data_IF_017442406624
#
_entry.id   IF_017442406624
#
_cell.length_a   1.000
_cell.length_b   1.000
_cell.length_c   1.000
_cell.angle_alpha   90.00
_cell.angle_beta   90.00
_cell.angle_gamma   90.00
#
_symmetry.space_group_name_H-M   'P 1'
#
loop_
_entity.id
_entity.type
_entity.pdbx_description
1 polymer ?
#
# COMPACT_ATOMS: atom_id res chain seq x y z
N UNK A 1 -0.78 -8.04 54.85
CA UNK A 1 -1.67 -6.59 54.75
C UNK A 1 -1.81 -6.29 53.48
N UNK A 2 -3.36 -5.76 53.34
CA UNK A 2 -4.04 -5.39 52.08
C UNK A 2 -4.80 -4.37 52.14
N UNK A 3 -5.00 -3.46 50.72
CA UNK A 3 -5.60 -2.65 50.56
C UNK A 3 -6.89 -3.01 49.40
N UNK A 4 -7.70 -2.51 49.25
CA UNK A 4 -8.92 -2.59 47.72
C UNK A 4 -8.76 -1.16 47.50
N UNK A 5 -8.31 -1.49 46.43
CA UNK A 5 -8.11 0.23 44.90
C UNK A 5 -9.81 0.32 44.44
N UNK A 6 -9.96 1.36 44.10
CA UNK A 6 -11.05 1.23 43.51
C UNK A 6 -11.00 0.65 41.94
N UNK A 7 -11.88 0.74 41.51
CA UNK A 7 -11.81 0.08 39.88
C UNK A 7 -12.12 1.12 39.43
N UNK A 8 -11.16 1.52 38.15
CA UNK A 8 -10.83 2.59 37.03
C UNK A 8 -11.46 2.33 35.68
N UNK A 9 -11.87 1.05 36.02
CA UNK A 9 -12.45 0.33 34.59
C UNK A 9 -14.13 -0.04 34.89
N UNK A 10 -14.70 0.65 35.04
CA UNK A 10 -16.38 0.75 35.69
C UNK A 10 -16.84 -0.19 34.71
N UNK A 11 -17.19 -1.22 34.96
CA UNK A 11 -18.42 -2.39 34.16
C UNK A 11 -17.64 -3.77 33.93
N UNK A 12 -16.33 -3.85 34.40
CA UNK A 12 -15.58 -5.12 33.81
C UNK A 12 -16.03 -6.19 35.05
N UNK A 13 -16.29 -5.81 36.15
CA UNK A 13 -16.76 -6.71 37.51
C UNK A 13 -15.75 -6.97 38.32
N UNK A 14 -14.07 -6.54 37.66
CA UNK A 14 -13.22 -6.74 38.80
C UNK A 14 -12.88 -6.06 39.79
N UNK A 15 -12.80 -6.58 40.75
CA UNK A 15 -12.00 -6.26 42.08
C UNK A 15 -10.61 -5.74 42.18
N UNK A 16 -10.12 -5.22 42.53
CA UNK A 16 -8.92 -4.44 42.58
C UNK A 16 -7.96 -4.71 43.81
N UNK A 17 -7.27 -5.21 44.38
CA UNK A 17 -6.63 -5.64 45.87
C UNK A 17 -5.14 -5.37 45.25
N UNK A 18 -4.57 -4.46 46.30
CA UNK A 18 -3.30 -4.38 46.15
C UNK A 18 -2.73 -5.22 47.85
N UNK A 19 -1.52 -6.04 47.43
CA UNK A 19 -0.68 -6.83 49.22
C UNK A 19 0.95 -6.28 48.69
N UNK A 20 1.15 -6.49 49.81
CA UNK A 20 3.12 -6.82 49.68
C UNK A 20 3.38 -7.76 48.91
N UNK A 21 4.17 -7.68 48.08
CA UNK A 21 5.22 -8.51 46.89
C UNK A 21 5.19 -9.60 48.00
N UNK A 22 5.64 -9.68 49.08
CA UNK A 22 6.03 -11.15 49.55
C UNK A 22 4.69 -12.01 50.09
N UNK A 23 3.52 -11.48 49.88
CA UNK A 23 2.32 -11.88 50.11
C UNK A 23 1.80 -12.73 48.82
N UNK A 24 2.74 -12.17 47.63
CA UNK A 24 1.42 -12.74 46.26
C UNK A 24 1.06 -14.20 45.97
N UNK A 25 2.33 -14.95 46.86
CA UNK A 25 2.24 -16.35 46.23
C UNK A 25 0.74 -17.05 47.40
N UNK A 26 1.00 -16.41 48.39
CA UNK A 26 0.16 -16.68 49.89
C UNK A 26 -1.25 -16.51 48.81
N UNK A 27 -1.82 -15.44 48.62
CA UNK A 27 -3.03 -15.08 47.83
C UNK A 27 -3.64 -15.76 46.40
N UNK A 28 -2.15 -16.55 45.24
CA UNK A 28 -2.23 -16.70 44.33
C UNK A 28 -2.70 -18.21 45.35
N UNK A 29 -2.71 -18.79 46.60
CA UNK A 29 -3.23 -20.12 46.51
C UNK A 29 -4.20 -20.45 47.28
N UNK A 30 -4.61 -18.67 47.73
CA UNK A 30 -5.94 -18.66 48.22
C UNK A 30 -6.91 -18.52 47.47
N UNK A 31 -6.68 -17.85 46.19
CA UNK A 31 -7.49 -17.26 45.58
C UNK A 31 -7.86 -19.08 44.73
N UNK A 32 -6.65 -19.72 44.40
CA UNK A 32 -6.57 -20.93 43.78
C UNK A 32 -8.20 -22.19 44.16
N UNK A 33 -8.02 -22.12 45.61
CA UNK A 33 -8.48 -22.81 47.00
C UNK A 33 -9.97 -21.98 46.01
N UNK A 34 -10.63 -21.71 46.24
CA UNK A 34 -11.67 -20.20 45.83
C UNK A 34 -12.40 -20.59 44.57
N UNK A 35 -11.17 -20.89 43.25
CA UNK A 35 -11.48 -21.58 42.31
C UNK A 35 -12.06 -22.75 42.41
N UNK A 36 -11.12 -23.79 43.20
CA UNK A 36 -11.58 -24.68 42.98
C UNK A 36 -12.94 -24.86 43.46
N UNK A 37 -13.68 -24.12 45.03
CA UNK A 37 -14.44 -24.39 45.71
C UNK A 37 -15.70 -24.19 44.50
N UNK A 38 -15.55 -22.74 43.51
CA UNK A 38 -16.59 -22.35 42.68
C UNK A 38 -16.81 -23.32 41.71
N UNK A 39 -15.62 -23.96 41.40
CA UNK A 39 -16.14 -24.94 40.23
C UNK A 39 -16.63 -26.11 40.77
N UNK A 40 -16.69 -26.56 41.79
CA UNK A 40 -17.14 -27.95 42.89
C UNK A 40 -18.96 -27.33 42.71
N UNK A 41 -18.93 -26.09 42.63
CA UNK A 41 -20.36 -25.42 42.93
C UNK A 41 -21.19 -24.70 41.14
N UNK A 42 -20.52 -25.65 40.69
CA UNK A 42 -20.49 -24.99 38.46
C UNK A 42 -20.45 -23.65 38.20
N UNK A 43 -20.12 -22.65 39.21
CA UNK A 43 -19.52 -21.78 38.57
C UNK A 43 -17.70 -21.71 38.29
N UNK A 44 -17.68 -21.00 37.17
CA UNK A 44 -16.36 -21.02 36.17
C UNK A 44 -15.72 -19.34 36.85
N UNK A 45 -14.53 -19.48 37.21
CA UNK A 45 -14.01 -18.28 37.79
C UNK A 45 -12.92 -17.62 37.00
N UNK A 46 -13.04 -16.94 36.80
CA UNK A 46 -11.39 -16.13 35.75
C UNK A 46 -10.47 -15.84 36.73
N UNK A 47 -9.42 -16.39 35.94
CA UNK A 47 -7.78 -15.99 36.66
C UNK A 47 -7.61 -15.00 37.00
N UNK A 48 -6.67 -14.77 38.02
CA UNK A 48 -6.04 -13.45 38.75
C UNK A 48 -5.61 -13.12 37.92
N UNK A 49 -5.25 -11.34 37.38
CA UNK A 49 -4.41 -10.99 37.32
C UNK A 49 -3.58 -10.14 37.64
N UNK A 50 -1.71 -10.19 37.45
CA UNK A 50 -0.75 -9.83 38.40
C UNK A 50 -0.58 -8.14 37.43
N UNK A 51 -1.32 -6.82 38.15
CA UNK A 51 -0.37 -5.66 37.70
C UNK A 51 0.50 -4.92 38.73
N UNK A 52 1.04 -4.23 37.84
CA UNK A 52 1.85 -2.87 39.07
C UNK A 52 1.12 -1.92 39.04
N UNK A 53 1.61 -0.75 39.75
CA UNK A 53 0.65 0.60 39.98
C UNK A 53 1.26 1.23 38.86
N UNK A 54 1.60 1.10 37.80
CA UNK A 54 1.45 1.94 36.38
C UNK A 54 0.49 1.43 36.15
N UNK A 55 0.47 -0.09 35.89
CA UNK A 55 -0.56 -0.64 34.96
C UNK A 55 -1.79 -0.44 35.52
N UNK A 56 -1.93 -0.46 36.65
CA UNK A 56 -3.27 -0.36 36.98
C UNK A 56 -3.79 1.44 37.21
N UNK A 57 -2.98 2.03 37.01
CA UNK A 57 -3.23 3.62 36.69
C UNK A 57 -3.99 3.98 35.04
N UNK A 58 -2.98 2.87 34.48
CA UNK A 58 -3.30 2.72 32.85
C UNK A 58 -4.78 2.04 32.97
N UNK A 59 -5.41 0.48 33.25
CA UNK A 59 -6.44 0.38 33.39
C UNK A 59 -7.75 1.37 33.11
N UNK A 60 -7.63 2.18 33.48
CA UNK A 60 -8.88 3.81 33.44
C UNK A 60 -8.64 4.42 32.35
N UNK A 61 -7.59 3.82 31.27
CA UNK A 61 -7.67 4.38 29.99
C UNK A 61 -8.62 3.46 28.64
N UNK A 62 -9.54 4.17 28.06
CA UNK A 62 -10.41 2.80 26.96
C UNK A 62 -9.69 3.13 25.96
N UNK A 63 -8.97 1.77 24.96
CA UNK A 63 -8.89 1.72 23.80
C UNK A 63 -9.97 1.92 22.81
N UNK A 64 -9.51 2.80 21.43
CA UNK A 64 -9.96 2.79 20.57
C UNK A 64 -11.44 1.97 19.91
N UNK A 65 -11.36 0.91 20.25
CA UNK A 65 -12.52 -0.47 19.69
C UNK A 65 -13.34 -0.42 21.16
N UNK A 66 -12.70 -0.16 22.42
CA UNK A 66 -13.66 -0.07 23.78
C UNK A 66 -14.51 1.23 23.52
N UNK A 67 -13.94 2.40 23.18
CA UNK A 67 -14.34 4.11 22.86
C UNK A 67 -15.83 3.30 21.66
N UNK A 68 -15.44 2.52 20.95
CA UNK A 68 -16.45 2.37 19.85
C UNK A 68 -17.54 1.58 19.96
N UNK A 69 -17.63 0.80 21.21
CA UNK A 69 -17.99 0.08 21.65
C UNK A 69 -19.54 0.48 22.84
N UNK A 70 -18.79 1.37 23.34
CA UNK A 70 -19.18 2.53 24.32
C UNK A 70 -20.69 3.10 23.55
N UNK A 71 -20.53 3.13 22.64
CA UNK A 71 -21.16 3.66 21.53
C UNK A 71 -22.95 3.68 21.44
N UNK A 72 -23.63 4.39 21.99
CA UNK A 72 -25.31 4.02 21.78
C UNK A 72 -25.39 2.98 20.69
N UNK A 73 -26.54 2.04 20.64
CA UNK A 73 -27.22 0.73 20.03
C UNK A 73 -27.48 1.07 18.29
N UNK A 74 -28.00 2.81 18.38
CA UNK A 74 -28.01 3.01 17.26
C UNK A 74 -27.00 3.82 16.49
N UNK A 75 -25.80 4.29 17.11
CA UNK A 75 -24.90 4.71 16.37
C UNK A 75 -23.81 3.09 15.87
N UNK A 76 -24.01 2.47 17.01
CA UNK A 76 -23.39 0.90 16.61
C UNK A 76 -24.23 0.72 14.73
N UNK A 77 -25.38 0.52 15.26
CA UNK A 77 -26.50 0.03 13.76
C UNK A 77 -26.16 1.26 12.66
N UNK A 78 -25.82 2.18 12.89
CA UNK A 78 -25.36 2.94 11.82
C UNK A 78 -24.27 3.07 11.47
N UNK A 79 -23.28 2.93 12.25
CA UNK A 79 -21.89 2.14 11.59
C UNK A 79 -21.81 0.82 10.83
N UNK A 80 -22.44 -0.13 11.49
CA UNK A 80 -22.66 -0.96 10.68
C UNK A 80 -23.30 -1.01 9.22
N UNK A 81 -23.91 0.04 9.03
CA UNK A 81 -24.21 0.06 7.41
C UNK A 81 -23.37 0.36 6.65
N UNK A 82 -22.38 0.91 7.14
CA UNK A 82 -21.01 1.30 6.64
C UNK A 82 -20.27 0.65 6.17
N UNK A 83 -19.76 0.08 7.32
CA UNK A 83 -18.57 -1.28 7.73
C UNK A 83 -18.59 -2.20 6.37
N UNK A 84 -17.62 -2.59 5.92
CA UNK A 84 -17.59 -3.46 4.54
C UNK A 84 -18.15 -3.14 3.52
N UNK A 85 -19.21 -2.07 3.59
CA UNK A 85 -19.66 -1.69 1.94
C UNK A 85 -19.50 -1.74 0.65
N UNK A 86 -19.33 -2.79 -0.27
CA UNK A 86 -19.02 -2.88 -1.65
C UNK A 86 -19.55 -1.81 -1.92
N UNK A 87 -18.75 -0.89 -2.82
CA UNK A 87 -18.74 0.06 -3.73
C UNK A 87 -20.49 -0.16 -4.66
N UNK A 88 -21.05 1.04 -4.64
CA UNK A 88 -21.69 0.40 -5.80
C UNK A 88 -21.84 0.56 -7.15
N UNK A 89 -22.38 0.91 -7.86
CA UNK A 89 -21.99 0.86 -9.56
C UNK A 89 -21.17 2.04 -9.99
N UNK A 90 -21.76 3.60 -9.52
CA UNK A 90 -21.27 4.61 -9.59
C UNK A 90 -20.29 4.39 -9.09
N UNK A 91 -20.00 4.25 -7.87
CA UNK A 91 -18.52 4.11 -7.56
C UNK A 91 -17.47 3.52 -8.22
N UNK A 92 -17.99 2.13 -8.25
CA UNK A 92 -17.17 1.13 -9.24
C UNK A 92 -16.86 1.94 -10.68
N UNK A 93 -17.68 2.70 -11.09
CA UNK A 93 -17.51 3.32 -12.47
C UNK A 93 -16.42 4.45 -12.45
N UNK A 94 -16.76 5.33 -11.66
CA UNK A 94 -15.81 6.34 -11.44
C UNK A 94 -14.40 5.97 -10.97
N UNK A 95 -14.53 4.99 -10.22
CA UNK A 95 -12.86 4.22 -9.71
C UNK A 95 -12.04 3.55 -11.08
N UNK A 96 -13.08 2.79 -11.90
CA UNK A 96 -12.71 2.28 -13.36
C UNK A 96 -12.09 3.86 -14.11
N UNK A 97 -12.80 4.66 -14.36
CA UNK A 97 -12.25 5.59 -15.08
C UNK A 97 -11.13 6.16 -14.56
N UNK A 98 -10.91 6.93 -13.37
CA UNK A 98 -10.03 7.70 -12.55
C UNK A 98 -8.51 6.72 -12.60
N UNK A 99 -8.65 5.15 -12.71
CA UNK A 99 -7.33 3.96 -12.48
C UNK A 99 -7.31 4.08 -13.94
N UNK A 100 -7.74 4.15 -15.03
CA UNK A 100 -7.42 4.29 -16.67
C UNK A 100 -6.10 4.91 -16.69
N UNK A 101 -5.30 4.66 -17.30
CA UNK A 101 -4.28 5.01 -17.95
C UNK A 101 -4.25 6.02 -19.03
N UNK A 102 -3.92 7.47 -18.74
CA UNK A 102 -4.40 8.48 -20.22
C UNK A 102 -3.25 8.62 -21.11
N UNK A 103 -3.68 9.18 -22.16
CA UNK A 103 -2.98 9.56 -23.37
C UNK A 103 -1.83 10.31 -22.97
N UNK A 104 -0.71 10.26 -23.80
CA UNK A 104 0.19 12.08 -23.59
C UNK A 104 -0.10 12.89 -23.81
N UNK A 105 -1.73 12.78 -24.67
CA UNK A 105 -2.38 14.19 -24.95
C UNK A 105 -3.33 14.81 -23.90
N UNK A 106 -3.24 13.72 -22.74
CA UNK A 106 -3.60 14.59 -21.58
C UNK A 106 -3.13 15.53 -20.75
N UNK A 107 -3.63 16.97 -20.27
CA UNK A 107 -3.29 17.72 -19.96
C UNK A 107 -2.36 17.22 -18.79
N UNK A 108 -2.36 16.07 -17.81
CA UNK A 108 -1.80 15.80 -16.51
C UNK A 108 -0.27 15.09 -17.32
N UNK A 109 -0.40 14.84 -18.65
CA UNK A 109 1.39 14.64 -19.03
C UNK A 109 1.98 15.60 -18.71
N UNK A 110 1.74 17.29 -19.47
CA UNK A 110 2.51 18.26 -19.41
C UNK A 110 2.89 18.78 -17.76
N UNK A 111 2.17 18.10 -16.51
CA UNK A 111 2.50 18.18 -15.23
C UNK A 111 3.99 18.08 -14.83
N UNK A 112 3.38 16.34 -15.40
CA UNK A 112 5.30 15.81 -14.76
C UNK A 112 6.12 15.74 -15.78
N UNK A 113 6.06 15.97 -17.58
CA UNK A 113 6.53 16.19 -18.73
C UNK A 113 8.01 17.76 -17.98
N UNK A 114 7.20 18.51 -17.50
CA UNK A 114 7.34 19.69 -17.16
C UNK A 114 8.41 20.42 -15.59
N UNK A 115 7.89 18.76 -14.79
CA UNK A 115 8.25 18.91 -13.33
C UNK A 115 9.41 18.47 -13.40
N UNK A 116 10.74 19.23 -12.73
CA UNK A 116 12.49 19.04 -12.87
C UNK A 116 12.41 17.44 -11.57
N UNK A 117 11.54 17.41 -10.47
CA UNK A 117 11.11 16.12 -9.91
C UNK A 117 11.35 15.04 -10.35
N UNK A 118 10.60 14.85 -11.67
CA UNK A 118 10.48 13.33 -12.21
C UNK A 118 11.42 13.21 -13.68
N UNK A 119 11.67 11.84 -13.62
CA UNK A 119 12.38 11.76 -14.68
C UNK A 119 11.04 10.92 -16.16
N UNK A 120 11.39 10.78 -16.70
CA UNK A 120 10.91 10.47 -17.73
C UNK A 120 11.46 9.00 -18.27
N UNK A 121 10.49 7.55 -18.67
CA UNK A 121 10.98 6.56 -18.94
C UNK A 121 10.34 6.21 -19.89
N UNK A 122 10.54 5.25 -20.66
CA UNK A 122 9.80 4.71 -21.82
C UNK A 122 9.67 3.15 -22.05
N UNK A 123 8.25 2.81 -22.00
CA UNK A 123 7.71 1.12 -21.48
C UNK A 123 7.58 0.56 -22.75
N UNK A 124 8.15 -0.66 -23.21
CA UNK A 124 7.59 -0.94 -24.49
C UNK A 124 6.36 -2.23 -24.11
N UNK A 125 5.21 -2.38 -24.29
CA UNK A 125 3.93 -2.62 -24.45
C UNK A 125 4.47 -4.54 -24.04
N UNK A 126 4.73 -4.72 -25.63
CA UNK A 126 5.00 -6.22 -25.81
C UNK A 126 6.21 -6.72 -24.95
N UNK A 127 7.21 -6.10 -24.78
CA UNK A 127 8.71 -7.08 -23.88
C UNK A 127 8.33 -6.38 -22.53
N UNK A 128 7.97 -5.35 -21.75
CA UNK A 128 8.61 -5.12 -20.58
C UNK A 128 6.64 -5.08 -20.11
N UNK A 129 5.86 -5.12 -20.52
CA UNK A 129 4.58 -5.29 -19.93
C UNK A 129 4.08 -6.79 -20.29
N UNK A 130 3.48 -7.40 -21.49
CA UNK A 130 3.03 -8.58 -21.68
C UNK A 130 3.98 -9.53 -21.71
N UNK A 131 5.31 -9.49 -21.30
CA UNK A 131 6.17 -10.43 -20.94
C UNK A 131 6.71 -10.67 -19.01
N UNK A 132 5.94 -9.47 -18.60
CA UNK A 132 6.29 -9.28 -17.13
C UNK A 132 5.48 -10.26 -16.19
N UNK A 133 6.11 -10.75 -15.28
CA UNK A 133 5.53 -11.60 -14.21
C UNK A 133 4.21 -11.49 -13.84
N UNK A 134 4.51 -9.85 -13.46
CA UNK A 134 3.16 -9.50 -12.56
C UNK A 134 2.27 -8.62 -13.03
N UNK A 135 2.70 -8.20 -14.61
CA UNK A 135 1.97 -6.72 -15.39
C UNK A 135 0.54 -7.44 -15.49
N UNK A 136 0.18 -8.52 -15.90
CA UNK A 136 -1.31 -9.29 -16.03
C UNK A 136 -1.85 -9.79 -14.48
N UNK A 137 -1.46 -8.99 -13.46
CA UNK A 137 -2.18 -9.42 -12.15
C UNK A 137 -3.30 -8.09 -11.99
N UNK A 138 -4.72 -8.73 -12.22
CA UNK A 138 -5.46 -8.07 -11.87
C UNK A 138 -6.00 -7.47 -11.09
N UNK A 139 -5.00 -7.67 -9.68
CA UNK A 139 -5.28 -7.22 -8.40
C UNK A 139 -4.36 -6.13 -8.06
N UNK A 140 -3.23 -5.83 -9.20
CA UNK A 140 -2.77 -4.58 -9.52
C UNK A 140 -3.50 -3.72 -10.49
N UNK A 141 -4.14 -4.09 -11.30
CA UNK A 141 -4.98 -3.26 -12.27
C UNK A 141 -6.51 -2.81 -11.21
N UNK A 142 -7.12 -3.40 -10.39
CA UNK A 142 -8.08 -3.23 -9.74
C UNK A 142 -7.50 -1.75 -9.11
N UNK A 143 -6.27 -2.22 -8.05
CA UNK A 143 -5.65 -1.20 -7.14
C UNK A 143 -5.46 0.02 -8.35
N UNK A 144 -5.56 0.20 -9.43
CA UNK A 144 -5.16 1.22 -10.29
C UNK A 144 -3.43 1.50 -10.45
N UNK A 145 -3.10 0.60 -10.44
CA UNK A 145 -1.60 0.34 -10.08
C UNK A 145 -1.32 -0.23 -11.64
N UNK A 146 0.27 0.28 -12.57
CA UNK A 146 0.94 -0.08 -13.39
C UNK A 146 1.98 -0.59 -12.89
N UNK A 147 2.34 -2.01 -13.83
CA UNK A 147 3.27 -2.93 -13.61
C UNK A 147 4.24 -3.24 -15.07
N UNK A 148 5.68 -3.17 -14.85
CA UNK A 148 6.20 -3.48 -15.67
C UNK A 148 7.52 -3.92 -15.26
N UNK A 149 8.25 -5.21 -16.14
CA UNK A 149 9.69 -5.38 -15.80
C UNK A 149 10.43 -4.12 -16.36
N UNK A 150 11.64 -4.48 -15.19
CA UNK A 150 12.55 -3.65 -15.24
C UNK A 150 13.44 -4.21 -16.19
N UNK A 151 14.06 -3.63 -17.19
CA UNK A 151 14.76 -3.71 -18.17
C UNK A 151 15.91 -4.43 -18.05
N UNK A 152 16.71 -5.24 -18.77
CA UNK A 152 17.86 -6.12 -18.52
C UNK A 152 17.36 -7.41 -17.43
N UNK A 153 16.21 -7.39 -16.40
CA UNK A 153 16.03 -8.23 -15.64
C UNK A 153 14.90 -9.35 -16.14
N UNK A 154 14.91 -10.69 -15.95
CA UNK A 154 14.57 -11.83 -16.38
C UNK A 154 14.99 -13.39 -15.20
N UNK A 155 13.64 -13.68 -15.75
CA UNK A 155 13.52 -15.21 -14.98
C UNK A 155 13.58 -15.52 -13.33
N UNK A 156 14.88 -15.56 -12.60
CA UNK A 156 14.65 -15.83 -11.41
C UNK A 156 15.16 -14.33 -11.24
N UNK A 157 16.34 -13.62 -11.56
CA UNK A 157 16.25 -12.35 -11.17
C UNK A 157 15.68 -11.51 -11.94
N UNK A 158 14.50 -11.32 -12.65
CA UNK A 158 12.98 -10.59 -13.00
C UNK A 158 12.72 -9.41 -11.45
N UNK A 159 13.13 -8.55 -11.94
CA UNK A 159 12.29 -7.53 -11.10
C UNK A 159 11.13 -6.78 -12.09
N UNK A 160 10.28 -6.21 -11.35
CA UNK A 160 8.97 -5.45 -11.79
C UNK A 160 8.96 -4.45 -10.88
N UNK A 161 9.02 -3.23 -11.55
CA UNK A 161 8.43 -2.02 -11.39
C UNK A 161 6.85 -1.64 -11.05
N UNK A 162 6.85 -1.44 -10.15
CA UNK A 162 5.07 -0.49 -9.92
C UNK A 162 5.30 0.60 -9.94
N UNK A 163 4.06 1.24 -10.58
CA UNK A 163 3.69 2.56 -10.30
C UNK A 163 2.29 2.92 -9.85
N UNK A 164 1.61 4.18 -9.74
CA UNK A 164 0.60 4.70 -10.10
C UNK A 164 0.09 4.97 -11.32
N UNK A 165 -1.38 4.57 -11.90
CA UNK A 165 -1.72 4.79 -13.45
C UNK A 165 -1.54 6.29 -13.39
N UNK A 166 -1.62 7.12 -13.15
CA UNK A 166 -1.36 8.22 -13.24
C UNK A 166 -0.62 8.75 -13.44
N UNK A 167 0.71 8.06 -13.01
CA UNK A 167 2.34 8.41 -13.89
C UNK A 167 2.91 7.69 -14.78
N UNK A 168 1.53 7.12 -15.52
CA UNK A 168 1.48 6.75 -17.04
C UNK A 168 0.83 6.93 -17.74
N UNK A 169 1.54 7.17 -19.26
CA UNK A 169 1.00 7.97 -20.47
C UNK A 169 0.93 6.31 -21.68
N UNK A 170 -0.41 6.43 -22.22
CA UNK A 170 -0.22 6.05 -23.33
C UNK A 170 0.20 6.67 -24.43
N UNK A 171 1.11 6.42 -25.61
CA UNK A 171 1.41 6.67 -26.32
C UNK A 171 1.84 5.66 -27.52
N UNK A 172 2.32 6.12 -29.27
CA UNK A 172 2.54 5.05 -30.73
C UNK A 172 1.22 4.03 -30.10
N UNK A 173 0.25 4.35 -30.52
CA UNK A 173 -1.25 3.95 -30.37
C UNK A 173 -1.27 3.07 -29.31
N UNK A 174 -1.12 3.07 -28.25
CA UNK A 174 -1.12 2.19 -27.51
C UNK A 174 0.09 0.97 -27.17
N UNK A 175 1.15 0.86 -28.03
CA UNK A 175 2.65 -0.13 -27.97
C UNK A 175 3.10 0.24 -27.08
N UNK A 176 3.34 1.61 -26.85
CA UNK A 176 4.50 1.91 -25.87
C UNK A 176 3.45 3.13 -24.49
N UNK A 177 4.43 2.59 -23.48
CA UNK A 177 4.17 4.00 -22.30
C UNK A 177 5.29 4.39 -22.11
N UNK A 178 4.96 6.02 -21.82
CA UNK A 178 5.30 7.00 -21.15
C UNK A 178 5.22 6.85 -19.33
N UNK A 179 6.04 6.71 -18.42
CA UNK A 179 5.81 6.86 -17.36
C UNK A 179 7.37 7.93 -16.36
N UNK A 180 6.64 8.34 -15.63
CA UNK A 180 7.44 9.01 -14.96
C UNK A 180 8.03 8.79 -13.05
N UNK A 181 9.14 8.80 -13.13
CA UNK A 181 10.02 8.34 -11.85
C UNK A 181 9.93 9.51 -10.96
N UNK A 182 9.84 9.24 -9.59
CA UNK A 182 9.92 10.85 -8.92
C UNK A 182 11.32 10.32 -8.50
N UNK A 183 12.50 11.43 -9.13
CA UNK A 183 13.85 11.14 -9.01
C UNK A 183 14.50 10.45 -7.67
N UNK A 184 14.09 11.44 -6.34
CA UNK A 184 14.76 11.06 -4.93
C UNK A 184 13.76 9.75 -4.48
N UNK A 185 12.58 9.48 -4.79
CA UNK A 185 11.92 8.20 -4.11
C UNK A 185 12.27 7.15 -4.93
N UNK A 186 11.78 6.50 -4.05
CA UNK A 186 12.35 4.55 -4.17
C UNK A 186 11.40 4.09 -4.76
N UNK A 187 10.63 3.87 -6.17
CA UNK A 187 9.32 2.92 -6.10
C UNK A 187 9.50 1.92 -6.41
N UNK A 188 8.04 0.99 -5.70
CA UNK A 188 8.07 -0.45 -5.53
C UNK A 188 8.53 -1.13 -6.29
N UNK A 189 9.16 -1.77 -5.91
CA UNK A 189 9.72 -3.00 -6.97
C UNK A 189 9.58 -4.97 -6.25
N UNK A 190 9.25 -5.39 -7.16
CA UNK A 190 8.75 -6.43 -6.86
C UNK A 190 10.20 -7.47 -7.62
N UNK A 191 10.01 -8.44 -6.76
CA UNK A 191 11.06 -9.67 -7.30
C UNK A 191 10.11 -10.82 -7.68
N UNK A 192 10.73 -11.94 -8.58
CA UNK A 192 10.00 -12.57 -9.65
C UNK A 192 9.52 -13.48 -8.79
N UNK A 193 9.67 -13.93 -7.26
CA UNK A 193 9.71 -14.52 -6.03
C UNK A 193 8.14 -13.97 -5.49
N UNK A 194 8.02 -12.65 -5.81
CA UNK A 194 6.45 -11.91 -5.36
C UNK A 194 6.77 -11.39 -3.96
N UNK A 195 7.67 -11.42 -3.73
CA UNK A 195 8.17 -10.29 -2.73
C UNK A 195 9.09 -8.72 -3.17
N UNK A 196 8.23 -7.66 -2.30
CA UNK A 196 8.86 -6.71 -2.47
C UNK A 196 10.49 -6.31 -2.24
N UNK A 197 11.33 -5.61 -2.77
CA UNK A 197 12.35 -5.65 -2.64
C UNK A 197 12.77 -4.64 -1.53
N UNK A 198 13.60 -4.39 -0.77
CA UNK A 198 13.52 -3.87 0.86
C UNK A 198 14.15 -2.71 0.30
N UNK A 199 12.95 -1.71 1.32
CA UNK A 199 13.15 -0.03 1.02
C UNK A 199 14.35 0.45 0.94
N UNK A 200 15.64 -0.25 1.74
CA UNK A 200 17.38 0.30 1.47
C UNK A 200 17.55 -0.47 0.71
N UNK A 201 17.51 -1.14 -0.36
CA UNK A 201 17.87 -1.63 -1.66
C UNK A 201 17.73 -1.12 -2.80
N UNK A 202 16.25 -0.36 -2.58
CA UNK A 202 15.57 -0.10 -3.68
C UNK A 202 16.53 1.42 -4.30
N UNK A 203 16.38 1.60 -5.22
CA UNK A 203 17.16 2.33 -6.11
C UNK A 203 16.24 3.32 -6.26
N UNK A 204 16.76 4.52 -6.21
CA UNK A 204 15.68 5.78 -6.39
C UNK A 204 15.14 5.75 -7.99
N UNK A 205 14.22 6.88 -8.41
CA UNK A 205 14.02 7.02 -9.99
C UNK A 205 15.78 7.28 -10.77
N UNK A 206 16.13 8.46 -10.02
CA UNK A 206 16.94 8.78 -10.94
C UNK A 206 18.03 7.98 -11.11
N UNK A 207 18.59 6.76 -10.01
CA UNK A 207 19.12 5.66 -10.15
C UNK A 207 18.82 4.47 -11.59
N UNK A 208 17.19 4.41 -11.10
CA UNK A 208 16.64 3.54 -11.76
C UNK A 208 16.81 3.99 -13.33
N UNK A 209 16.47 4.99 -13.59
CA UNK A 209 16.42 5.47 -14.68
C UNK A 209 17.85 5.40 -15.15
N UNK A 210 19.10 5.72 -14.97
CA UNK A 210 20.40 5.45 -14.77
C UNK A 210 20.82 4.29 -15.81
N UNK A 211 20.58 3.26 -14.83
CA UNK A 211 21.31 2.05 -14.70
C UNK A 211 20.30 1.20 -16.00
N UNK A 212 18.98 1.45 -16.26
CA UNK A 212 17.95 0.38 -17.06
C UNK A 212 17.60 0.72 -17.66
N UNK A 213 16.91 2.40 -17.61
CA UNK A 213 15.75 2.81 -18.98
C UNK A 213 16.78 3.93 -19.94
N UNK A 214 17.96 4.52 -19.46
CA UNK A 214 18.65 5.54 -20.27
C UNK A 214 19.83 4.89 -21.04
N UNK A 215 19.94 3.75 -20.66
CA UNK A 215 20.83 2.71 -22.03
C UNK A 215 20.35 2.26 -22.71
N UNK A 216 18.67 2.06 -22.83
CA UNK A 216 18.37 1.77 -23.92
C UNK A 216 18.03 2.88 -25.00
N UNK A 217 19.12 3.25 -25.98
CA UNK A 217 18.60 3.90 -26.77
C UNK A 217 17.72 3.60 -27.64
N UNK A 218 16.52 4.64 -27.77
CA UNK A 218 15.05 4.61 -28.70
C UNK A 218 16.00 4.99 -29.66
N UNK A 219 16.07 4.34 -31.30
CA UNK A 219 16.63 5.09 -32.65
C UNK A 219 15.46 5.82 -33.03
N UNK A 220 14.51 6.52 -31.90
CA UNK A 220 13.78 7.58 -32.27
C UNK A 220 14.01 8.64 -33.13
N UNK A 221 15.29 9.40 -32.85
CA UNK A 221 15.76 10.53 -33.64
C UNK A 221 16.09 10.00 -35.05
N UNK A 222 16.00 8.99 -35.31
CA UNK A 222 16.36 8.37 -36.62
C UNK A 222 15.10 8.43 -37.44
N UNK A 223 13.89 8.12 -36.88
CA UNK A 223 12.56 8.28 -37.53
C UNK A 223 12.40 9.70 -37.77
N UNK A 224 12.88 10.70 -37.17
CA UNK A 224 12.41 12.21 -37.54
C UNK A 224 13.73 13.02 -37.86
N UNK A 225 14.48 12.41 -38.41
CA UNK A 225 15.32 12.56 -39.45
C UNK A 225 15.37 12.40 -40.39
N UNK A 226 14.70 11.08 -40.73
CA UNK A 226 13.93 10.29 -41.55
C UNK A 226 13.37 11.27 -42.57
N UNK A 227 12.04 11.28 -41.68
CA UNK A 227 10.69 11.99 -41.70
C UNK A 227 11.02 13.19 -42.70
N UNK A 228 11.83 14.07 -41.95
CA UNK A 228 12.14 15.72 -42.53
C UNK A 228 13.02 15.18 -43.23
N UNK A 229 13.85 14.97 -44.14
CA UNK A 229 14.45 14.10 -45.24
C UNK A 229 14.00 13.83 -46.41
N UNK A 230 12.82 12.83 -45.93
CA UNK A 230 11.74 12.54 -46.85
C UNK A 230 10.68 14.13 -47.12
N UNK A 231 10.30 15.15 -46.26
CA UNK A 231 10.07 16.07 -46.56
C UNK A 231 10.34 16.77 -47.02
N UNK A 232 11.35 16.95 -47.18
CA UNK A 232 12.39 18.07 -47.63
C UNK A 232 12.70 17.76 -49.49
N UNK A 233 13.00 16.88 -49.69
CA UNK A 233 13.38 16.26 -50.89
C UNK A 233 11.57 15.98 -51.79
N UNK A 234 10.65 15.84 -51.41
CA UNK A 234 9.53 15.52 -51.70
C UNK A 234 8.90 17.48 -51.96
N UNK A 235 9.23 18.14 -51.11
CA UNK A 235 8.59 19.72 -51.33
C UNK A 235 9.92 20.37 -52.80
N UNK A 236 11.33 19.57 -52.67
CA UNK A 236 11.90 20.28 -53.90
C UNK A 236 11.95 19.60 -55.01
N UNK A 237 11.10 18.57 -55.30
CA UNK A 237 10.84 17.64 -56.16
C UNK A 237 9.38 18.88 -56.69
N UNK A 238 8.28 19.20 -56.41
CA UNK A 238 7.15 20.11 -56.39
C UNK A 238 7.74 21.18 -56.97
N UNK A 239 8.98 21.76 -56.34
CA UNK A 239 9.31 23.36 -56.72
C UNK A 239 10.73 23.35 -58.69
N UNK A 240 10.62 22.29 -58.79
CA UNK A 240 11.21 21.95 -60.03
C UNK A 240 10.08 21.63 -61.54
N UNK A 241 8.95 21.11 -61.07
CA UNK A 241 8.33 21.12 -62.25
C UNK A 241 7.42 21.87 -61.95
#
# INVERSE_FOLDING_TARGET
>A
NYSILPDLNVGDGEIQIMVASSDIDTVKYWYGMYQNDQLAKGNEVKDMNYVNMEDYTQTGNMTEEEYINTASPELQKANEKYENRKYGEIENSVIKQENRIRSTEDVAYEQYHNNPGFTEITINKETLVEKSSFAQNEKIKESGLFASRIPTTYGKDEQTLILPNEQVFLTDDGKTYIAFLEKDKSPLVMLANGMPVSVTERKNGEKLFRDYYDKVEREFYKKEQLSHTANKVQESAKSMA
#
